data_IF_485461306152
#
_entry.id   IF_485461306152
#
_cell.length_a   1.000
_cell.length_b   1.000
_cell.length_c   1.000
_cell.angle_alpha   90.00
_cell.angle_beta   90.00
_cell.angle_gamma   90.00
#
_symmetry.space_group_name_H-M   'P 1'
#
loop_
_entity.id
_entity.type
_entity.pdbx_description
1 polymer ?
#
# COMPACT_ATOMS: atom_id res chain seq x y z
N UNK A 1 -5.53 -13.13 2.66
CA UNK A 1 -4.49 -11.72 2.49
C UNK A 1 -3.02 -12.75 2.86
N UNK A 2 -1.34 -12.28 2.38
CA UNK A 2 -0.32 -13.41 1.83
C UNK A 2 -0.05 -13.83 3.33
N UNK A 3 0.04 -13.04 4.28
CA UNK A 3 0.43 -13.57 5.63
C UNK A 3 -0.39 -14.84 6.30
N UNK A 4 -1.66 -15.33 5.60
CA UNK A 4 -1.98 -16.54 5.80
C UNK A 4 -1.35 -17.66 5.26
N UNK A 5 -1.18 -17.20 4.35
CA UNK A 5 -0.55 -18.54 3.10
C UNK A 5 0.74 -18.82 3.94
N UNK A 6 1.81 -18.18 4.63
CA UNK A 6 2.92 -18.39 5.35
C UNK A 6 2.61 -18.65 6.71
N UNK A 7 1.60 -18.28 7.40
CA UNK A 7 1.68 -18.83 8.54
C UNK A 7 0.96 -20.18 8.89
N UNK A 8 0.15 -20.87 7.23
CA UNK A 8 0.15 -22.08 7.87
C UNK A 8 0.74 -23.07 6.93
N UNK A 9 1.81 -22.26 6.27
CA UNK A 9 3.63 -22.87 5.65
C UNK A 9 2.68 -23.80 3.94
N UNK A 10 1.75 -23.06 3.84
CA UNK A 10 1.81 -23.23 1.98
C UNK A 10 2.43 -22.96 1.09
N UNK A 11 3.40 -21.50 1.43
CA UNK A 11 4.52 -20.67 0.60
C UNK A 11 5.02 -20.66 1.78
N UNK A 12 6.71 -20.10 1.16
CA UNK A 12 7.58 -19.85 1.71
C UNK A 12 7.49 -18.02 1.47
N UNK A 13 7.75 -17.24 2.17
CA UNK A 13 7.56 -15.85 2.03
C UNK A 13 8.09 -15.33 0.65
N UNK A 14 9.38 -16.04 0.76
CA UNK A 14 10.54 -15.56 -0.78
C UNK A 14 9.35 -16.05 -1.96
N UNK A 15 8.49 -16.68 -2.21
CA UNK A 15 8.31 -16.69 -3.29
C UNK A 15 7.32 -16.26 -3.52
N UNK A 16 6.55 -15.69 -2.88
CA UNK A 16 5.38 -14.62 -3.01
C UNK A 16 5.93 -13.19 -3.31
N UNK A 17 4.89 -12.74 -4.45
CA UNK A 17 5.70 -11.52 -4.25
C UNK A 17 3.71 -10.55 -4.77
N UNK A 18 3.96 -9.51 -3.89
CA UNK A 18 2.75 -8.80 -3.16
C UNK A 18 2.98 -7.47 -3.80
N UNK A 19 1.53 -7.38 -4.60
CA UNK A 19 1.68 -6.16 -4.59
C UNK A 19 0.53 -5.19 -4.82
N UNK A 20 0.15 -4.52 -4.07
CA UNK A 20 -1.17 -3.67 -3.62
C UNK A 20 -1.28 -2.42 -3.76
N UNK A 21 -2.35 -2.13 -4.32
CA UNK A 21 -3.15 -0.66 -4.74
C UNK A 21 -3.92 0.23 -3.83
N UNK A 22 -3.29 1.41 -3.37
CA UNK A 22 -4.53 2.18 -2.67
C UNK A 22 -4.16 1.22 -0.91
N UNK A 23 -3.75 0.22 -0.57
CA UNK A 23 -4.03 -0.44 0.47
C UNK A 23 -4.32 0.40 1.81
N UNK A 24 -5.45 0.29 3.01
CA UNK A 24 -5.12 0.59 4.14
C UNK A 24 -4.61 0.11 4.77
N UNK A 25 -4.08 0.71 6.03
CA UNK A 25 -3.53 0.22 7.40
C UNK A 25 -4.02 -1.20 7.58
N UNK A 26 -3.51 -2.16 7.78
CA UNK A 26 -3.88 -3.20 8.31
C UNK A 26 -3.30 -4.21 9.63
N UNK A 27 -2.72 -3.55 10.19
CA UNK A 27 -2.13 -4.35 11.68
C UNK A 27 -1.50 -3.43 12.25
N UNK A 28 -1.37 -3.81 13.78
CA UNK A 28 0.02 -2.84 14.27
C UNK A 28 1.27 -2.90 14.09
N UNK A 29 2.17 -2.59 14.96
CA UNK A 29 3.65 -1.78 14.47
C UNK A 29 4.26 -3.43 14.58
N UNK A 30 3.85 -4.23 15.35
CA UNK A 30 4.69 -6.02 15.39
C UNK A 30 4.33 -6.87 14.14
N UNK A 31 3.01 -6.53 13.75
CA UNK A 31 2.66 -7.18 12.04
C UNK A 31 3.71 -6.43 11.21
N UNK A 32 3.10 -4.55 10.95
CA UNK A 32 4.25 -4.54 10.02
C UNK A 32 5.84 -4.36 10.26
N UNK A 33 6.17 -4.80 11.28
CA UNK A 33 7.46 -4.90 10.66
C UNK A 33 8.25 -6.13 10.95
N UNK A 34 6.72 -7.15 11.46
CA UNK A 34 7.20 -8.66 10.87
C UNK A 34 6.74 -8.82 9.11
N UNK A 35 5.73 -8.19 8.90
CA UNK A 35 5.84 -8.45 7.15
C UNK A 35 6.66 -7.12 6.75
N UNK A 36 7.47 -6.44 7.34
CA UNK A 36 8.78 -6.15 6.13
C UNK A 36 9.45 -6.88 6.58
N UNK A 37 9.85 -7.64 7.20
CA UNK A 37 11.10 -8.45 7.14
C UNK A 37 10.79 -10.13 6.41
N UNK A 38 9.32 -10.23 6.68
CA UNK A 38 8.79 -11.40 6.12
C UNK A 38 8.77 -11.57 4.36
N UNK A 39 8.47 -10.74 3.79
CA UNK A 39 8.16 -10.74 2.32
C UNK A 39 9.35 -9.90 1.89
N UNK A 40 9.92 -10.51 1.23
CA UNK A 40 10.97 -9.20 0.18
C UNK A 40 11.02 -8.53 -1.03
N UNK A 41 9.86 -8.99 -1.14
CA UNK A 41 8.62 -8.50 -2.93
C UNK A 41 7.51 -8.21 -2.06
N UNK A 42 6.89 -6.68 -1.69
CA UNK A 42 6.30 -6.47 -1.08
C UNK A 42 5.65 -4.74 -1.27
N UNK A 43 5.15 -4.27 -2.71
CA UNK A 43 4.94 -2.56 -2.65
C UNK A 43 3.45 -2.05 -2.09
N UNK A 44 3.26 -1.52 -1.84
CA UNK A 44 2.03 -0.72 -2.15
C UNK A 44 1.96 0.77 -3.01
N UNK A 45 1.40 0.49 -4.12
CA UNK A 45 1.44 1.78 -4.93
C UNK A 45 -0.08 2.57 -4.42
N UNK A 46 0.66 3.93 -4.04
CA UNK A 46 -0.08 4.85 -3.67
C UNK A 46 -0.83 6.00 -4.56
N UNK A 47 -1.33 6.41 -5.44
CA UNK A 47 -1.64 7.54 -5.89
C UNK A 47 -2.27 8.50 -5.62
N UNK A 48 -1.21 9.70 -5.71
CA UNK A 48 -1.07 10.85 -5.43
C UNK A 48 -1.62 11.05 -3.86
N UNK A 49 -2.86 11.95 -3.78
CA UNK A 49 -3.51 11.87 -2.32
C UNK A 49 -4.79 11.07 -1.92
N UNK A 50 -4.61 9.91 -2.85
CA UNK A 50 -4.99 8.78 -2.60
C UNK A 50 -5.80 8.62 -1.06
N UNK A 51 -6.77 8.49 -0.04
CA UNK A 51 -7.32 9.27 1.01
C UNK A 51 -7.34 7.62 1.99
N UNK A 52 -7.32 5.77 1.04
CA UNK A 52 -7.43 5.07 1.37
C UNK A 52 -6.17 4.60 2.29
N UNK A 53 -4.87 4.63 1.93
CA UNK A 53 -3.86 4.13 2.77
C UNK A 53 -3.29 4.76 3.68
N UNK A 54 -4.36 6.26 4.20
CA UNK A 54 -4.56 6.74 5.24
C UNK A 54 -5.54 6.12 6.28
N UNK A 55 -6.47 5.72 5.87
CA UNK A 55 -7.11 4.86 6.84
C UNK A 55 -7.12 3.71 7.14
N UNK A 56 -7.36 3.10 8.48
CA UNK A 56 -7.25 3.78 9.91
C UNK A 56 -6.22 4.70 9.83
N UNK A 57 -6.21 5.88 10.71
CA UNK A 57 -4.86 7.02 11.28
C UNK A 57 -3.78 5.81 11.99
N UNK A 58 -2.66 6.55 11.31
CA UNK A 58 -1.56 5.74 12.52
C UNK A 58 -1.81 6.01 13.85
N UNK A 59 -1.67 7.15 14.31
CA UNK A 59 -2.32 7.65 15.88
C UNK A 59 -3.54 7.65 16.09
N UNK A 60 -4.21 6.46 16.76
CA UNK A 60 -5.67 6.17 17.14
C UNK A 60 -6.22 4.99 17.91
N UNK A 61 -7.31 4.59 18.51
CA UNK A 61 -7.73 3.08 18.99
C UNK A 61 -6.67 1.94 18.95
N UNK A 62 -6.48 2.12 17.68
CA UNK A 62 -5.50 0.42 17.37
C UNK A 62 -4.04 0.75 16.85
N UNK A 63 -3.94 1.88 17.00
CA UNK A 63 -2.71 2.56 16.33
C UNK A 63 -1.92 1.56 15.26
N UNK A 64 -2.41 1.70 14.22
CA UNK A 64 -1.84 0.78 12.71
C UNK A 64 -0.95 1.45 12.07
N UNK A 65 -0.32 0.18 11.22
CA UNK A 65 0.91 0.89 10.75
C UNK A 65 0.77 -0.08 9.39
N UNK A 66 1.78 0.87 8.77
CA UNK A 66 2.34 0.09 7.35
C UNK A 66 3.62 -0.53 7.15
N UNK A 67 4.05 -1.89 6.30
CA UNK A 67 4.53 -2.34 6.36
C UNK A 67 5.49 -1.67 5.09
N UNK A 68 6.90 -1.40 4.94
CA UNK A 68 7.53 -1.45 3.45
C UNK A 68 7.19 -2.49 2.60
N UNK A 69 7.39 -1.62 0.77
CA UNK A 69 7.65 -0.60 0.61
C UNK A 69 6.59 0.48 0.33
N UNK A 70 6.75 1.45 0.04
CA UNK A 70 5.77 2.42 -0.87
C UNK A 70 5.95 2.88 -1.55
N UNK A 71 5.62 2.59 -3.46
CA UNK A 71 5.48 3.42 -4.49
C UNK A 71 4.20 4.70 -4.79
N UNK A 72 5.05 5.70 -4.29
CA UNK A 72 4.11 6.63 -4.68
C UNK A 72 4.42 7.93 -5.89
N UNK A 73 3.10 7.72 -6.49
CA UNK A 73 2.80 8.46 -7.38
C UNK A 73 2.59 9.65 -7.39
N UNK A 74 3.30 11.25 -7.13
CA UNK A 74 2.59 12.64 -6.82
C UNK A 74 2.53 13.16 -8.43
N UNK A 75 1.99 12.08 -9.09
CA UNK A 75 1.14 12.89 -10.54
C UNK A 75 0.03 11.89 -10.68
N UNK A 76 0.01 12.00 -12.21
CA UNK A 76 -1.79 11.10 -12.81
C UNK A 76 -1.35 9.30 -13.23
N UNK A 77 0.28 9.02 -12.99
CA UNK A 77 0.29 7.88 -13.16
C UNK A 77 0.31 7.30 -14.72
N UNK A 78 0.61 8.58 -15.70
CA UNK A 78 0.37 7.91 -16.77
C UNK A 78 1.66 7.49 -16.80
N UNK A 79 1.87 6.74 -18.22
CA UNK A 79 2.99 5.89 -18.62
C UNK A 79 4.30 6.28 -18.60
N UNK A 80 5.48 6.18 -17.93
CA UNK A 80 6.23 6.84 -17.83
C UNK A 80 6.57 8.38 -17.07
N UNK A 81 5.34 8.23 -16.29
CA UNK A 81 5.86 9.72 -14.98
C UNK A 81 6.68 8.79 -14.25
N UNK A 82 7.26 9.70 -13.42
CA UNK A 82 8.46 9.35 -11.98
C UNK A 82 7.41 8.77 -11.14
N UNK A 83 7.78 8.08 -10.11
CA UNK A 83 7.61 8.08 -9.21
C UNK A 83 8.56 7.72 -7.39
N UNK A 84 8.73 7.78 -6.80
CA UNK A 84 9.21 7.79 -5.70
C UNK A 84 9.17 6.72 -4.86
N UNK A 85 10.15 5.67 -4.65
CA UNK A 85 10.36 4.77 -3.37
C UNK A 85 10.41 4.89 -2.16
N UNK A 86 9.79 4.63 -1.41
CA UNK A 86 9.66 4.92 0.71
C UNK A 86 10.43 3.94 1.13
N UNK A 87 11.22 3.96 1.54
CA UNK A 87 11.98 2.29 1.84
C UNK A 87 11.66 1.76 3.54
N UNK A 88 10.96 2.81 4.24
CA UNK A 88 10.80 2.76 5.73
C UNK A 88 9.26 2.57 5.54
N UNK A 89 8.65 1.91 6.88
CA UNK A 89 7.40 2.07 6.85
C UNK A 89 6.99 3.19 7.94
N UNK A 90 5.87 3.37 7.12
CA UNK A 90 4.52 4.50 7.66
C UNK A 90 5.65 5.60 8.25
N UNK A 91 6.28 6.29 7.98
CA UNK A 91 7.29 7.47 8.08
C UNK A 91 6.30 8.96 7.54
N UNK A 92 6.91 9.54 8.14
CA UNK A 92 5.57 11.37 7.48
C UNK A 92 6.60 12.19 6.50
N UNK A 93 6.34 10.87 5.19
CA UNK A 93 7.15 11.03 3.85
C UNK A 93 6.19 10.21 2.75
N UNK A 94 6.50 10.70 1.91
CA UNK A 94 5.51 10.31 0.59
C UNK A 94 4.29 10.75 0.37
N UNK A 95 3.11 9.47 0.42
CA UNK A 95 1.72 10.19 0.11
C UNK A 95 1.52 10.62 1.88
N UNK A 96 2.43 10.21 2.89
CA UNK A 96 1.45 10.93 4.22
C UNK A 96 2.09 12.27 4.02
N UNK A 97 2.80 13.06 3.23
CA UNK A 97 2.94 14.79 3.10
C UNK A 97 1.43 15.26 2.67
N UNK A 98 0.62 14.58 2.14
CA UNK A 98 -1.00 15.24 1.10
C UNK A 98 -1.67 14.35 1.75
N UNK A 99 -2.32 14.71 2.52
CA UNK A 99 -3.77 14.30 3.21
C UNK A 99 -5.18 14.65 2.75
N UNK A 100 -5.46 14.06 1.61
CA UNK A 100 -6.93 14.61 1.87
C UNK A 100 -8.12 13.74 1.83
N UNK A 101 -9.21 13.97 1.52
CA UNK A 101 -10.60 12.98 1.56
C UNK A 101 -10.96 12.73 0.27
N UNK A 102 -10.62 13.30 -0.80
CA UNK A 102 -11.11 13.07 -1.96
C UNK A 102 -10.98 11.88 -2.38
N UNK A 103 -11.94 11.04 -2.83
CA UNK A 103 -11.45 9.55 -3.14
C UNK A 103 -11.60 8.95 -4.88
N UNK A 104 -11.16 10.72 -5.38
CA UNK A 104 -11.05 10.08 -6.88
C UNK A 104 -10.02 9.83 -7.02
N UNK A 105 -8.51 10.20 -6.63
CA UNK A 105 -7.08 9.34 -6.94
C UNK A 105 -7.37 7.99 -6.22
N UNK A 106 -8.15 7.48 -5.20
CA UNK A 106 -8.27 5.95 -5.21
C UNK A 106 -8.82 5.79 -6.42
N UNK A 107 -9.62 5.93 -7.32
CA UNK A 107 -10.24 5.18 -8.33
C UNK A 107 -9.80 4.46 -9.36
N UNK A 108 -8.24 5.54 -9.66
CA UNK A 108 -7.31 5.34 -10.71
C UNK A 108 -6.20 5.29 -10.48
N UNK A 109 -5.72 4.02 -11.34
CA UNK A 109 -4.13 4.12 -11.27
C UNK A 109 -3.76 3.68 -12.62
N UNK A 110 -2.85 4.28 -13.16
CA UNK A 110 -2.37 3.99 -14.60
C UNK A 110 -3.39 4.27 -15.49
N UNK A 111 -4.30 5.63 -15.46
CA UNK A 111 -4.98 5.73 -16.31
C UNK A 111 -6.20 4.31 -16.15
N UNK A 112 -6.56 3.62 -15.41
CA UNK A 112 -7.39 3.15 -15.40
C UNK A 112 -8.24 2.86 -13.91
N UNK A 113 -9.69 3.04 -14.20
CA UNK A 113 -10.13 2.54 -12.97
C UNK A 113 -10.48 1.43 -12.30
N UNK A 114 -9.95 1.59 -10.98
CA UNK A 114 -9.73 -0.02 -10.81
C UNK A 114 -10.87 -0.75 -10.44
N UNK A 115 -12.06 -0.10 -10.03
CA UNK A 115 -13.01 -0.45 -9.18
C UNK A 115 -14.33 -1.74 -11.14
N UNK A 116 -13.51 -0.30 -12.25
CA UNK A 116 -14.41 -1.00 -13.39
C UNK A 116 -13.71 -2.18 -13.84
N UNK A 117 -12.38 -2.18 -13.60
CA UNK A 117 -11.64 -3.25 -14.78
C UNK A 117 -11.45 -4.20 -13.54
N UNK A 118 -11.71 -4.28 -12.21
CA UNK A 118 -12.21 -5.58 -10.97
C UNK A 118 -13.59 -6.21 -11.59
N UNK A 119 -13.81 -5.42 -11.55
CA UNK A 119 -15.91 -6.19 -12.13
C UNK A 119 -15.44 -6.97 -13.45
N UNK A 120 -14.68 -6.26 -14.38
CA UNK A 120 -14.52 -7.25 -15.60
C UNK A 120 -13.60 -7.78 -15.95
N UNK A 121 -12.90 -8.35 -14.82
CA UNK A 121 -11.61 -9.62 -14.67
C UNK A 121 -12.34 -11.11 -14.75
#
# INVERSE_FOLDING_TARGET
MASYLVKWRYWDPKDIRLVTFGQPRTGDYEFADWHSAAFPYSYRVVHHRDPIPHVPPRIGPDNVFHHRYEVWYDNNMAVGQPYTICPEADGDYCSNTVISGESWEHMWYFDRNIGEWGENG
#
